data_IF_172368430817
#
_entry.id   IF_172368430817
#
_cell.length_a   1.000
_cell.length_b   1.000
_cell.length_c   1.000
_cell.angle_alpha   90.00
_cell.angle_beta   90.00
_cell.angle_gamma   90.00
#
_symmetry.space_group_name_H-M   'P 1'
#
loop_
_entity.id
_entity.type
_entity.pdbx_description
1 polymer ?
#
# COMPACT_ATOMS: atom_id res chain seq x y z
N UNK A 1 -1.80 43.58 -42.60
CA UNK A 1 -2.03 42.77 -42.11
C UNK A 1 -2.75 41.62 -42.46
N UNK A 2 -1.21 40.47 -42.61
CA UNK A 2 -1.21 39.30 -43.15
C UNK A 2 -0.95 38.23 -41.91
N UNK A 3 -2.60 37.54 -42.18
CA UNK A 3 -2.49 36.07 -41.17
C UNK A 3 -1.44 34.65 -41.85
N UNK A 4 -0.53 34.13 -40.97
CA UNK A 4 -0.11 33.28 -41.83
C UNK A 4 0.26 32.00 -40.04
N UNK A 5 -0.90 31.32 -40.25
CA UNK A 5 -0.68 29.68 -38.87
C UNK A 5 1.03 29.57 -39.55
N UNK A 6 1.52 28.58 -38.73
CA UNK A 6 2.03 27.57 -38.83
C UNK A 6 1.79 26.50 -37.42
N UNK A 7 0.89 25.94 -37.75
CA UNK A 7 1.06 24.35 -37.33
C UNK A 7 1.92 23.30 -37.74
N UNK A 8 2.63 22.99 -37.17
CA UNK A 8 2.84 21.38 -37.28
C UNK A 8 4.49 20.84 -36.83
N UNK A 9 4.66 19.80 -36.22
CA UNK A 9 6.39 18.90 -36.33
C UNK A 9 7.23 19.22 -35.45
N UNK A 10 7.07 19.25 -34.49
CA UNK A 10 8.66 18.73 -33.69
C UNK A 10 8.45 17.12 -33.67
N UNK A 11 9.59 17.11 -34.60
CA UNK A 11 10.27 15.42 -34.57
C UNK A 11 11.36 15.45 -33.78
N UNK A 12 10.76 14.88 -32.45
CA UNK A 12 12.01 14.69 -31.63
C UNK A 12 12.14 13.02 -32.13
N UNK A 13 13.13 12.81 -33.02
CA UNK A 13 14.29 12.02 -32.57
C UNK A 13 14.51 11.29 -31.35
N UNK A 14 13.90 10.08 -30.91
CA UNK A 14 15.43 9.15 -29.99
C UNK A 14 16.07 8.66 -30.78
N UNK A 15 17.41 8.94 -29.65
CA UNK A 15 18.53 8.32 -29.87
C UNK A 15 18.71 7.51 -29.52
N UNK A 16 18.41 5.87 -30.00
CA UNK A 16 19.23 4.68 -29.26
C UNK A 16 20.91 4.91 -28.90
N UNK A 17 21.01 4.22 -27.78
CA UNK A 17 22.58 3.97 -27.49
C UNK A 17 22.78 2.67 -28.01
N UNK A 18 23.92 2.40 -29.38
CA UNK A 18 24.40 1.04 -28.78
C UNK A 18 25.77 1.42 -28.08
N UNK A 19 25.70 0.01 -27.33
CA UNK A 19 27.27 -0.31 -26.72
C UNK A 19 27.90 -1.36 -26.31
N UNK A 20 27.75 -2.13 -27.34
CA UNK A 20 28.87 -3.31 -27.09
C UNK A 20 29.26 -3.92 -25.50
N UNK A 21 28.99 -5.62 -25.62
CA UNK A 21 29.97 -6.36 -25.74
C UNK A 21 30.62 -6.18 -24.20
N UNK A 22 30.31 -7.05 -23.30
CA UNK A 22 31.27 -8.74 -22.72
C UNK A 22 31.61 -8.05 -21.48
N UNK A 23 31.48 -9.06 -20.53
CA UNK A 23 32.96 -10.19 -19.82
C UNK A 23 32.26 -11.11 -18.67
N UNK A 24 32.57 -12.33 -18.95
CA UNK A 24 33.08 -13.23 -17.56
C UNK A 24 32.37 -13.37 -16.45
N UNK A 25 31.80 -14.45 -16.67
CA UNK A 25 31.80 -15.86 -15.91
C UNK A 25 32.51 -15.48 -14.09
N UNK A 26 31.53 -15.92 -13.34
CA UNK A 26 32.02 -15.57 -11.82
C UNK A 26 30.95 -17.43 -11.55
N UNK A 27 31.67 -18.58 -11.98
CA UNK A 27 31.15 -19.71 -11.07
C UNK A 27 32.00 -19.82 -9.54
N UNK A 28 31.61 -20.25 -8.64
CA UNK A 28 32.40 -20.98 -7.55
C UNK A 28 31.59 -22.02 -7.63
N UNK A 29 31.46 -23.05 -7.03
CA UNK A 29 30.84 -24.14 -6.55
C UNK A 29 30.65 -24.53 -5.27
N UNK A 30 30.23 -25.02 -4.74
CA UNK A 30 30.52 -25.82 -3.59
C UNK A 30 30.17 -25.19 -2.54
N UNK A 31 28.74 -25.95 -1.57
CA UNK A 31 27.89 -26.66 -0.27
C UNK A 31 29.54 -26.66 0.96
N UNK A 32 28.60 -26.34 1.88
CA UNK A 32 28.76 -27.01 3.49
C UNK A 32 28.21 -25.97 4.31
N UNK A 33 27.10 -26.18 4.94
CA UNK A 33 26.51 -27.50 5.53
C UNK A 33 25.68 -26.93 6.99
N UNK A 34 24.76 -28.06 7.25
CA UNK A 34 24.15 -28.36 8.11
C UNK A 34 24.67 -27.64 9.41
N UNK A 35 24.13 -26.83 10.36
CA UNK A 35 24.30 -26.60 11.73
C UNK A 35 22.80 -25.89 12.51
N UNK A 36 22.30 -27.48 12.75
CA UNK A 36 21.34 -27.32 14.08
C UNK A 36 21.59 -27.18 15.36
N UNK A 37 21.75 -26.03 16.24
CA UNK A 37 21.89 -25.92 17.66
C UNK A 37 20.42 -25.76 18.32
N UNK A 38 19.86 -26.77 18.80
CA UNK A 38 18.67 -26.27 19.73
C UNK A 38 19.43 -26.11 20.91
N UNK A 39 18.62 -25.40 21.71
CA UNK A 39 18.94 -24.85 23.32
C UNK A 39 17.66 -24.54 23.50
N UNK A 40 16.91 -25.51 23.99
CA UNK A 40 16.81 -25.91 25.68
C UNK A 40 16.67 -24.70 26.82
N UNK A 41 14.92 -24.75 26.87
CA UNK A 41 14.35 -24.52 28.59
C UNK A 41 14.79 -23.21 29.36
N UNK A 42 13.51 -22.62 29.81
CA UNK A 42 13.60 -22.36 31.06
C UNK A 42 14.10 -21.36 31.92
N UNK A 43 12.85 -20.24 31.66
CA UNK A 43 13.27 -19.24 32.47
C UNK A 43 11.77 -18.32 33.67
N UNK A 44 12.27 -18.71 34.74
CA UNK A 44 10.98 -19.01 36.16
C UNK A 44 10.15 -17.81 35.95
N UNK A 45 8.74 -17.78 36.09
CA UNK A 45 7.86 -17.34 36.67
C UNK A 45 8.58 -16.40 37.86
N UNK A 46 8.39 -15.20 38.17
CA UNK A 46 9.04 -14.18 39.73
C UNK A 46 8.67 -13.02 39.20
N UNK A 47 6.95 -12.16 39.02
CA UNK A 47 6.56 -11.19 39.10
C UNK A 47 5.75 -10.32 39.75
N UNK A 48 5.84 -10.72 41.26
CA UNK A 48 5.14 -10.09 41.89
C UNK A 48 4.99 -8.32 42.21
N UNK A 49 4.07 -7.93 41.78
CA UNK A 49 4.02 -6.55 41.92
C UNK A 49 2.52 -6.33 42.05
N UNK A 50 2.35 -5.93 43.13
CA UNK A 50 1.04 -5.61 43.04
C UNK A 50 0.62 -3.87 43.00
N UNK A 51 -0.07 -3.68 42.17
CA UNK A 51 -0.87 -2.27 41.61
C UNK A 51 -2.08 -2.75 41.05
N UNK A 52 -3.29 -2.11 41.89
CA UNK A 52 -4.52 -2.61 41.33
C UNK A 52 -4.61 -2.50 40.17
N UNK A 53 -5.16 -3.75 39.70
CA UNK A 53 -6.01 -3.75 38.32
C UNK A 53 -7.46 -4.05 38.85
N UNK A 54 -8.31 -3.22 38.10
CA UNK A 54 -9.38 -2.96 38.10
C UNK A 54 -9.64 -4.28 37.43
N UNK A 55 -10.42 -5.34 38.01
CA UNK A 55 -10.40 -6.31 37.13
C UNK A 55 -11.40 -6.05 35.65
N UNK A 56 -11.05 -6.81 34.84
CA UNK A 56 -11.51 -6.09 33.20
C UNK A 56 -13.10 -6.56 33.26
N UNK A 57 -14.02 -5.99 32.90
CA UNK A 57 -15.22 -6.22 32.91
C UNK A 57 -15.54 -7.76 31.72
N UNK A 58 -16.25 -8.89 32.65
CA UNK A 58 -15.74 -10.25 31.48
C UNK A 58 -17.25 -9.80 30.47
N UNK A 59 -17.92 -8.56 30.62
CA UNK A 59 -18.84 -8.46 29.83
C UNK A 59 -18.27 -7.43 28.66
N UNK A 60 -17.33 -7.21 28.73
CA UNK A 60 -16.40 -6.63 27.42
C UNK A 60 -16.73 -7.06 26.34
N UNK A 61 -17.55 -7.12 25.42
CA UNK A 61 -17.25 -7.42 24.37
C UNK A 61 -16.47 -6.46 23.30
N UNK A 62 -15.48 -7.51 22.74
CA UNK A 62 -14.46 -6.58 22.23
C UNK A 62 -15.22 -5.66 20.87
N UNK A 63 -15.00 -4.55 20.97
CA UNK A 63 -15.79 -4.09 19.63
C UNK A 63 -14.56 -4.18 18.25
N UNK A 64 -15.83 -4.63 17.21
CA UNK A 64 -15.18 -5.00 16.19
C UNK A 64 -14.46 -3.55 15.86
N UNK A 65 -13.16 -3.66 15.50
CA UNK A 65 -11.89 -2.89 14.43
C UNK A 65 -12.33 -2.63 13.06
N UNK A 66 -13.11 -1.89 12.63
CA UNK A 66 -12.76 -2.11 11.11
C UNK A 66 -11.73 -1.17 10.72
N UNK A 67 -10.38 -1.46 9.29
CA UNK A 67 -9.71 -0.94 9.01
C UNK A 67 -10.54 -0.19 8.19
N UNK A 68 -10.02 1.16 8.02
CA UNK A 68 -10.88 2.20 7.55
C UNK A 68 -10.06 2.21 6.31
N UNK A 69 -10.60 2.92 4.77
CA UNK A 69 -10.20 3.37 3.41
C UNK A 69 -8.79 3.84 3.53
N UNK A 70 -8.37 5.12 4.05
CA UNK A 70 -7.34 5.68 4.88
C UNK A 70 -6.06 4.45 5.35
N UNK A 71 -6.61 3.77 6.31
CA UNK A 71 -5.90 2.81 6.86
C UNK A 71 -5.25 1.90 5.94
N UNK A 72 -5.89 1.28 5.13
CA UNK A 72 -5.86 -0.05 3.70
C UNK A 72 -5.18 1.17 3.01
N UNK A 73 -5.19 2.24 2.51
CA UNK A 73 -4.19 3.13 1.61
C UNK A 73 -2.96 3.21 2.75
N UNK A 74 -2.93 4.14 3.33
CA UNK A 74 -1.30 3.55 3.93
C UNK A 74 -0.67 2.27 4.33
N UNK A 75 -1.39 1.47 4.56
CA UNK A 75 -0.68 0.56 4.76
C UNK A 75 -0.04 -0.36 3.29
N UNK A 76 -0.83 -0.12 2.32
CA UNK A 76 -0.58 -0.63 0.44
C UNK A 76 0.65 0.22 0.21
N UNK A 77 -0.10 1.57 0.21
CA UNK A 77 0.91 2.81 -0.11
C UNK A 77 2.82 2.38 0.11
N UNK A 78 2.81 2.52 1.62
CA UNK A 78 3.25 2.01 2.69
C UNK A 78 4.30 0.88 2.37
N UNK A 79 4.00 0.00 1.89
CA UNK A 79 4.87 -1.39 1.51
C UNK A 79 5.19 -1.75 0.33
N UNK A 80 4.43 -1.08 -0.67
CA UNK A 80 5.12 -1.02 -2.13
C UNK A 80 6.15 0.37 -2.57
N UNK A 81 6.17 1.95 -1.24
CA UNK A 81 7.00 2.73 -1.29
C UNK A 81 8.60 2.09 -0.66
N UNK A 82 8.37 1.04 0.25
CA UNK A 82 9.53 0.25 0.91
C UNK A 82 10.04 -0.43 -0.16
N UNK A 83 9.28 -1.07 -0.73
CA UNK A 83 9.81 -2.30 -1.67
C UNK A 83 10.41 -1.18 -2.84
N UNK A 84 9.79 -0.22 -3.28
CA UNK A 84 10.56 0.77 -4.50
C UNK A 84 11.70 0.88 -4.02
N UNK A 85 12.15 1.37 -3.16
CA UNK A 85 13.68 1.61 -2.29
C UNK A 85 14.20 0.83 -1.74
N UNK A 86 14.06 -0.29 -1.64
CA UNK A 86 14.67 -1.85 -1.64
C UNK A 86 15.60 -2.45 -3.11
N UNK A 87 14.74 -1.85 -4.20
CA UNK A 87 14.76 -2.38 -5.33
C UNK A 87 14.69 -3.80 -5.36
N UNK A 88 13.53 -4.38 -4.90
CA UNK A 88 13.36 -5.83 -4.90
C UNK A 88 12.86 -6.03 -6.39
N UNK A 89 12.80 -7.32 -6.49
CA UNK A 89 12.46 -7.98 -7.82
C UNK A 89 11.28 -7.64 -8.28
N UNK A 90 10.49 -7.20 -7.35
CA UNK A 90 8.92 -6.79 -7.04
C UNK A 90 8.73 -4.92 -7.20
N UNK A 91 10.01 -4.30 -7.20
CA UNK A 91 9.75 -3.02 -7.50
C UNK A 91 8.93 -2.26 -8.71
N UNK A 92 9.48 -3.36 -10.04
CA UNK A 92 9.35 -2.68 -11.48
C UNK A 92 7.94 -3.61 -11.48
N UNK A 93 7.07 -3.86 -10.72
CA UNK A 93 5.25 -4.53 -11.09
C UNK A 93 4.34 -2.83 -11.54
N UNK A 94 3.85 -3.32 -12.42
CA UNK A 94 3.10 -1.61 -12.51
C UNK A 94 2.21 -1.40 -11.30
N UNK A 95 1.50 -0.68 -11.50
CA UNK A 95 0.41 0.06 -10.28
C UNK A 95 -0.39 -0.86 -10.10
N UNK A 96 -1.49 -1.44 -11.82
CA UNK A 96 -2.03 -2.67 -11.29
C UNK A 96 -1.89 -3.61 -10.64
N UNK A 97 -1.00 -4.20 -11.40
CA UNK A 97 -0.26 -5.35 -10.47
C UNK A 97 -0.46 -5.57 -9.17
N UNK A 98 0.35 -4.31 -8.32
CA UNK A 98 0.43 -4.00 -7.03
C UNK A 98 -0.99 -3.72 -6.23
N UNK A 99 -1.96 -3.78 -7.19
CA UNK A 99 -3.29 -3.27 -6.67
C UNK A 99 -3.47 -1.99 -5.95
N UNK A 100 -2.86 -0.94 -6.62
CA UNK A 100 -3.21 0.42 -6.58
C UNK A 100 -4.39 0.65 -7.06
N UNK A 101 -5.21 1.77 -6.62
CA UNK A 101 -5.63 2.74 -7.37
C UNK A 101 -5.01 4.07 -8.13
N UNK A 102 -5.36 4.18 -9.23
CA UNK A 102 -4.85 5.56 -9.75
C UNK A 102 -4.22 6.40 -8.97
N UNK A 103 -4.95 7.05 -7.93
CA UNK A 103 -4.75 8.22 -6.84
C UNK A 103 -3.98 7.42 -5.65
N UNK A 104 -3.91 6.52 -5.51
CA UNK A 104 -2.55 5.60 -4.55
C UNK A 104 -1.83 5.65 -5.14
N UNK A 105 -1.65 5.30 -6.36
CA UNK A 105 -0.19 4.97 -7.41
C UNK A 105 0.68 6.61 -7.34
N UNK A 106 -0.42 8.03 -7.58
CA UNK A 106 0.49 9.50 -7.30
C UNK A 106 0.71 9.35 -6.21
N UNK A 107 0.03 8.70 -4.71
CA UNK A 107 0.54 9.37 -3.88
C UNK A 107 2.25 8.16 -3.34
N UNK A 108 2.16 7.29 -3.98
CA UNK A 108 3.28 6.04 -4.30
C UNK A 108 4.12 6.63 -4.86
N UNK A 109 4.21 7.61 -5.58
CA UNK A 109 5.08 7.64 -6.63
C UNK A 109 5.70 9.26 -5.91
N UNK A 110 4.77 10.49 -5.37
CA UNK A 110 4.98 11.39 -4.54
C UNK A 110 6.04 11.13 -2.90
N UNK A 111 6.22 9.95 -2.60
CA UNK A 111 6.58 9.32 -1.16
C UNK A 111 7.92 8.79 -1.69
N UNK A 112 7.73 7.88 -2.78
CA UNK A 112 8.63 7.18 -3.45
C UNK A 112 9.89 8.19 -3.75
N UNK A 113 9.65 9.51 -4.25
CA UNK A 113 10.44 10.74 -4.39
C UNK A 113 11.45 11.27 -3.35
N UNK A 114 9.94 11.58 -2.53
CA UNK A 114 10.47 12.04 -1.24
C UNK A 114 11.42 11.12 -0.30
N UNK A 115 11.60 9.99 -0.04
CA UNK A 115 12.00 8.92 0.62
C UNK A 115 12.94 8.94 -0.17
N UNK A 116 13.66 9.09 -1.28
CA UNK A 116 14.75 8.49 -1.85
C UNK A 116 15.79 9.80 -1.45
N UNK A 117 15.04 10.91 -2.15
CA UNK A 117 15.85 12.26 -1.00
C UNK A 117 16.67 12.23 0.63
N UNK A 118 15.40 11.87 1.35
CA UNK A 118 15.40 11.09 2.34
C UNK A 118 16.46 10.18 2.80
N UNK A 119 16.36 9.28 2.06
CA UNK A 119 17.39 8.42 2.53
C UNK A 119 19.14 8.89 1.89
N UNK A 120 19.00 9.70 0.67
CA UNK A 120 20.38 10.57 0.67
C UNK A 120 21.08 11.29 1.80
N UNK A 121 20.34 11.74 2.86
CA UNK A 121 20.50 12.55 3.81
C UNK A 121 20.53 11.88 4.82
N UNK A 122 19.74 11.28 5.44
CA UNK A 122 19.83 11.07 6.67
C UNK A 122 19.76 9.18 6.37
N UNK A 123 19.78 8.44 5.36
CA UNK A 123 19.93 6.92 5.37
C UNK A 123 18.43 6.23 5.50
N UNK A 124 18.68 4.97 5.43
CA UNK A 124 17.59 4.17 5.21
C UNK A 124 16.30 3.64 6.16
N UNK A 125 16.39 4.28 7.33
CA UNK A 125 15.95 3.80 8.47
C UNK A 125 15.12 5.26 8.28
N UNK A 126 15.32 6.56 8.74
CA UNK A 126 15.12 8.20 8.30
C UNK A 126 14.02 8.20 6.76
N UNK A 127 14.32 7.22 5.76
CA UNK A 127 13.84 7.21 4.91
C UNK A 127 12.53 6.56 5.04
N UNK A 128 12.31 5.10 5.58
CA UNK A 128 11.08 3.87 5.69
C UNK A 128 10.65 5.09 6.78
N UNK A 129 10.94 5.57 7.97
CA UNK A 129 10.01 6.41 8.77
C UNK A 129 8.95 7.64 7.62
N UNK A 130 10.07 8.06 7.44
CA UNK A 130 8.88 9.47 6.21
C UNK A 130 8.49 8.92 5.35
N UNK A 131 8.47 7.45 4.92
CA UNK A 131 7.38 6.86 3.90
C UNK A 131 6.19 6.80 4.78
N UNK A 132 6.43 5.98 6.27
CA UNK A 132 5.33 5.69 6.96
C UNK A 132 4.40 6.75 7.44
N UNK A 133 5.15 8.07 7.61
CA UNK A 133 4.63 9.38 8.50
C UNK A 133 3.77 9.37 7.04
N UNK A 134 4.61 9.72 5.73
CA UNK A 134 4.21 10.56 4.77
C UNK A 134 2.84 9.93 3.92
N UNK A 135 2.50 8.69 4.29
CA UNK A 135 1.32 8.18 3.42
C UNK A 135 0.07 7.58 4.61
N UNK A 136 0.47 7.86 5.34
CA UNK A 136 -0.70 8.03 6.46
C UNK A 136 -1.36 9.19 6.51
N UNK A 137 -0.44 10.40 6.57
CA UNK A 137 -0.81 11.95 6.04
C UNK A 137 -1.55 12.08 4.87
N UNK A 138 -0.75 11.38 3.79
CA UNK A 138 -1.73 11.61 2.48
C UNK A 138 -3.07 11.11 2.46
N UNK A 139 -3.21 9.53 2.69
CA UNK A 139 -3.66 8.65 2.59
C UNK A 139 -4.93 9.10 3.27
N UNK A 140 -4.73 9.79 4.81
CA UNK A 140 -6.01 10.37 5.19
C UNK A 140 -6.31 11.62 4.78
N UNK A 141 -5.98 12.13 4.03
CA UNK A 141 -6.03 13.75 3.29
C UNK A 141 -6.78 13.43 2.09
N UNK A 142 -6.89 12.16 1.49
CA UNK A 142 -7.50 11.66 0.21
C UNK A 142 -8.37 10.83 0.82
N UNK A 143 -8.98 10.54 2.17
CA UNK A 143 -10.25 9.41 2.73
C UNK A 143 -9.90 8.03 1.81
N UNK A 144 -8.43 8.01 2.04
CA UNK A 144 -7.99 6.79 1.28
C UNK A 144 -7.93 6.86 0.10
N UNK A 145 -7.65 7.30 -1.08
CA UNK A 145 -7.54 7.54 -1.93
C UNK A 145 -8.19 6.33 -2.68
N UNK A 146 -9.42 6.51 -2.97
CA UNK A 146 -10.51 5.34 -3.38
C UNK A 146 -10.89 5.60 -5.07
N UNK A 147 -10.07 6.90 -5.80
CA UNK A 147 -10.22 7.03 -6.96
C UNK A 147 -9.69 6.00 -7.73
N UNK A 148 -10.83 5.56 -8.64
CA UNK A 148 -10.51 4.52 -8.97
C UNK A 148 -9.13 3.59 -10.38
N UNK A 149 -8.65 2.88 -10.22
CA UNK A 149 -8.23 2.16 -11.52
C UNK A 149 -9.03 2.71 -12.46
N UNK A 150 -9.01 2.58 -13.90
CA UNK A 150 -10.23 2.58 -14.80
C UNK A 150 -10.94 2.14 -14.44
N UNK A 151 -11.80 0.83 -14.14
CA UNK A 151 -12.78 -0.07 -14.10
C UNK A 151 -13.87 -0.20 -13.06
N UNK A 152 -13.72 0.52 -11.90
CA UNK A 152 -14.28 0.40 -10.69
C UNK A 152 -15.31 1.50 -10.76
N UNK A 153 -16.65 1.28 -10.38
CA UNK A 153 -17.69 1.83 -9.97
C UNK A 153 -18.66 1.56 -8.55
N UNK A 154 -19.39 2.66 -7.71
CA UNK A 154 -19.51 2.58 -6.74
C UNK A 154 -20.55 1.59 -6.67
N UNK A 155 -20.92 0.26 -6.18
CA UNK A 155 -22.30 -0.33 -6.16
C UNK A 155 -23.33 0.53 -5.44
N UNK A 156 -24.50 0.51 -6.34
CA UNK A 156 -25.27 1.60 -6.01
C UNK A 156 -26.35 0.63 -4.69
N UNK A 157 -25.75 0.75 -3.45
CA UNK A 157 -26.31 -0.12 -2.59
C UNK A 157 -27.78 0.35 -1.88
N UNK A 158 -28.06 1.49 -2.96
CA UNK A 158 -29.35 2.02 -2.81
C UNK A 158 -30.44 1.19 -3.85
N UNK A 159 -30.21 1.07 -4.90
CA UNK A 159 -30.57 0.13 -5.97
C UNK A 159 -30.86 -1.30 -5.66
N UNK A 160 -29.57 -1.75 -4.80
CA UNK A 160 -29.75 -3.10 -4.58
C UNK A 160 -30.23 -2.92 -3.24
N UNK A 161 -30.39 -2.25 -2.62
CA UNK A 161 -31.70 -2.38 -1.48
C UNK A 161 -33.03 -2.42 -1.75
N UNK A 162 -33.49 -1.47 -2.79
CA UNK A 162 -34.29 -1.43 -3.39
C UNK A 162 -34.79 -2.25 -4.27
N UNK A 163 -34.41 -2.96 -4.99
CA UNK A 163 -34.53 -4.37 -5.69
C UNK A 163 -34.92 -5.51 -4.62
N UNK A 164 -34.41 -5.33 -3.66
CA UNK A 164 -34.53 -6.91 -2.73
C UNK A 164 -35.98 -6.51 -1.92
N UNK A 165 -36.28 -5.35 -1.76
CA UNK A 165 -37.39 -4.99 -1.19
C UNK A 165 -38.23 -4.69 -1.98
N UNK A 166 -38.39 -4.83 -3.13
CA UNK A 166 -39.43 -4.88 -4.62
C UNK A 166 -39.45 -6.12 -5.11
N UNK A 167 -38.40 -6.85 -4.36
CA UNK A 167 -38.76 -8.97 -4.99
C UNK A 167 -40.36 -9.20 -4.97
N UNK A 168 -40.74 -9.98 -6.10
CA UNK A 168 -42.15 -10.53 -6.16
C UNK A 168 -42.02 -11.54 -5.02
N UNK A 169 -42.43 -11.75 -3.65
CA UNK A 169 -42.59 -12.26 -2.91
C UNK A 169 -42.35 -12.06 -1.43
N UNK A 170 -41.61 -11.19 -1.37
CA UNK A 170 -41.81 -10.21 0.13
C UNK A 170 -42.63 -9.69 0.89
N UNK A 171 -43.00 -9.79 1.99
CA UNK A 171 -44.51 -9.88 2.66
C UNK A 171 -44.34 -8.57 2.91
N UNK A 172 -45.01 -7.38 2.45
CA UNK A 172 -45.15 -6.25 2.51
C UNK A 172 -45.51 -6.00 4.61
N UNK A 173 -44.39 -5.33 5.11
CA UNK A 173 -44.76 -4.94 6.33
C UNK A 173 -45.54 -3.71 6.33
N UNK A 174 -46.35 -3.67 6.94
CA UNK A 174 -47.32 -2.55 7.00
C UNK A 174 -47.22 -2.01 8.55
N UNK A 175 -46.20 -1.41 8.43
CA UNK A 175 -46.17 -0.37 9.91
C UNK A 175 -47.76 0.64 10.29
N UNK A 176 -48.41 -0.37 11.21
CA UNK A 176 -49.62 0.16 11.98
C UNK A 176 -49.10 1.59 12.97
N UNK A 177 -50.06 2.54 12.20
CA UNK A 177 -49.99 3.81 12.44
C UNK A 177 -50.70 4.31 14.02
#
# INVERSE_FOLDING_TARGET
MSVRALVGARNTAYPSPMTTAGQRGFRPAARCALALCTALLGGALTGCGGGGSAAPDPDATPAAHRTTPAELCAALVSYWAKEALKGSEWAGLDWEQKGLSNEQYAIHEEVVAAARAERTKYGGAAAEALIDRRTAERCAAANGATGSSENWREPDWTTARQLRETAPGTPVRHHAV
#
